data_IF_431528426884
#
_entry.id   IF_431528426884
#
_cell.length_a   1.000
_cell.length_b   1.000
_cell.length_c   1.000
_cell.angle_alpha   90.00
_cell.angle_beta   90.00
_cell.angle_gamma   90.00
#
_symmetry.space_group_name_H-M   'P 1'
#
loop_
_entity.id
_entity.type
_entity.pdbx_description
1 polymer ?
#
# COMPACT_ATOMS: atom_id res chain seq x y z
N UNK A 1 4.68 26.12 -11.30
CA UNK A 1 4.58 24.17 -10.81
C UNK A 1 2.85 24.08 -9.83
N UNK A 2 2.20 23.65 -10.74
CA UNK A 2 0.59 23.48 -10.07
C UNK A 2 1.47 22.66 -8.87
N UNK A 3 0.75 22.72 -7.51
CA UNK A 3 0.75 21.93 -6.59
C UNK A 3 -0.84 21.17 -6.67
N UNK A 4 -0.70 19.85 -6.93
CA UNK A 4 -1.71 19.03 -6.45
C UNK A 4 -1.83 19.03 -5.07
N UNK A 5 -2.81 19.47 -4.78
CA UNK A 5 -3.84 19.29 -3.55
C UNK A 5 -4.11 17.93 -3.44
N UNK A 6 -3.94 17.37 -2.06
CA UNK A 6 -3.99 16.25 -1.70
C UNK A 6 -4.98 16.26 -0.06
N UNK A 7 -6.19 15.67 -0.82
CA UNK A 7 -6.95 15.50 0.61
C UNK A 7 -6.10 14.32 1.47
N UNK A 8 -6.32 14.69 2.68
CA UNK A 8 -5.58 13.73 3.69
C UNK A 8 -6.82 12.84 4.66
N UNK A 9 -7.22 11.21 4.25
CA UNK A 9 -7.61 11.03 6.05
C UNK A 9 -6.72 10.18 6.42
N UNK A 10 -7.19 9.51 7.53
CA UNK A 10 -6.51 9.12 8.50
C UNK A 10 -7.30 7.69 9.15
N UNK A 11 -7.08 6.22 8.98
CA UNK A 11 -7.72 5.83 9.31
C UNK A 11 -6.56 5.03 10.50
N UNK A 12 -7.23 5.22 11.56
CA UNK A 12 -6.56 4.71 13.07
C UNK A 12 -7.18 3.23 13.75
N UNK A 13 -6.62 1.99 13.57
CA UNK A 13 -7.07 0.97 13.92
C UNK A 13 -6.77 1.12 15.60
N UNK A 14 -7.64 0.17 16.76
CA UNK A 14 -7.49 0.24 17.77
C UNK A 14 -6.00 0.24 18.64
N UNK A 15 -4.90 0.40 19.27
CA UNK A 15 -3.96 0.49 19.52
C UNK A 15 -4.14 -1.18 20.16
N UNK A 16 -2.40 -1.61 19.73
CA UNK A 16 -2.15 -2.97 19.49
C UNK A 16 -1.87 -3.47 21.09
N UNK A 17 -2.00 -4.18 21.82
CA UNK A 17 -1.55 -4.52 23.24
C UNK A 17 -0.77 -5.82 23.23
N UNK A 18 -0.52 -6.52 23.97
CA UNK A 18 0.63 -7.59 24.42
C UNK A 18 -0.08 -8.68 23.82
N UNK A 19 -1.66 -9.09 23.48
CA UNK A 19 -2.07 -10.08 23.16
C UNK A 19 -2.63 -10.02 21.64
N UNK A 20 -3.27 -8.60 21.40
CA UNK A 20 -4.19 -8.47 20.40
C UNK A 20 -3.15 -7.65 19.43
N UNK A 21 -3.59 -7.47 17.78
CA UNK A 21 -3.34 -6.69 16.98
C UNK A 21 -4.20 -6.67 16.28
N UNK A 22 -4.07 -5.74 15.56
CA UNK A 22 -5.49 -5.06 14.39
C UNK A 22 -5.57 -6.03 13.30
N UNK A 23 -4.65 -6.57 12.56
CA UNK A 23 -4.59 -6.80 11.34
C UNK A 23 -4.45 -8.49 11.52
N UNK A 24 -4.13 -8.96 12.92
CA UNK A 24 -4.22 -10.50 13.44
C UNK A 24 -5.72 -10.56 13.92
N UNK A 25 -6.83 -9.08 14.12
CA UNK A 25 -7.84 -9.76 14.15
C UNK A 25 -8.68 -9.78 12.87
N UNK A 26 -9.77 -11.10 12.79
CA UNK A 26 -10.43 -11.27 11.31
C UNK A 26 -11.39 -9.95 11.35
N UNK A 27 -12.10 -9.50 12.17
CA UNK A 27 -12.99 -8.69 11.95
C UNK A 27 -12.70 -7.23 11.53
N UNK A 28 -11.17 -6.87 12.32
CA UNK A 28 -10.94 -5.88 11.75
C UNK A 28 -9.84 -5.83 10.61
N UNK A 29 -9.35 -6.60 10.44
CA UNK A 29 -8.96 -7.21 9.06
C UNK A 29 -9.96 -6.93 7.85
N UNK A 30 -11.22 -7.34 8.09
CA UNK A 30 -12.07 -7.52 7.02
C UNK A 30 -12.45 -6.03 6.50
N UNK A 31 -13.03 -5.21 8.11
CA UNK A 31 -12.99 -4.37 7.39
C UNK A 31 -12.41 -3.32 6.92
N UNK A 32 -10.64 -2.96 7.61
CA UNK A 32 -9.94 -2.70 6.75
C UNK A 32 -9.58 -2.63 5.47
N UNK A 33 -9.97 -4.03 4.72
CA UNK A 33 -9.64 -4.54 3.82
C UNK A 33 -10.78 -3.57 3.07
N UNK A 34 -12.14 -3.81 3.69
CA UNK A 34 -13.06 -3.41 2.86
C UNK A 34 -12.92 -1.63 2.18
N UNK A 35 -12.78 -1.31 3.18
CA UNK A 35 -12.73 0.53 3.16
C UNK A 35 -11.62 0.90 2.13
N UNK A 36 -10.27 0.04 2.39
CA UNK A 36 -8.81 0.26 1.17
C UNK A 36 -9.48 0.06 -0.11
N UNK A 37 -10.40 -1.14 -0.27
CA UNK A 37 -11.02 -1.51 -1.43
C UNK A 37 -11.58 -0.98 -2.14
N UNK A 38 -12.38 -0.14 -1.32
CA UNK A 38 -13.34 0.50 -1.82
C UNK A 38 -13.29 1.88 -2.38
N UNK A 39 -12.09 2.28 -1.20
CA UNK A 39 -11.62 3.98 -1.45
C UNK A 39 -11.07 4.74 -2.96
N UNK A 40 -10.97 3.58 -3.74
CA UNK A 40 -10.11 3.50 -5.11
C UNK A 40 -10.38 2.77 -5.90
N UNK A 41 -9.94 3.12 -7.71
CA UNK A 41 -9.67 2.51 -8.55
C UNK A 41 -8.98 1.39 -8.34
N UNK A 42 -9.46 0.02 -9.05
CA UNK A 42 -9.02 -1.12 -8.70
C UNK A 42 -8.17 -1.69 -10.09
N UNK A 43 -7.11 -2.83 -9.96
CA UNK A 43 -6.69 -2.94 -9.29
C UNK A 43 -5.74 -2.18 -8.02
N UNK A 44 -5.69 -2.84 -7.01
CA UNK A 44 -4.87 -1.61 -5.72
C UNK A 44 -3.56 -2.15 -6.18
N UNK A 45 -2.63 -1.61 -6.29
CA UNK A 45 -0.84 -2.20 -6.19
C UNK A 45 -0.02 -1.77 -4.82
N UNK A 46 0.15 -2.43 -4.08
CA UNK A 46 1.28 -2.43 -2.97
C UNK A 46 2.72 -2.27 -3.48
N UNK A 47 3.39 -1.16 -2.85
CA UNK A 47 4.91 -1.38 -3.05
C UNK A 47 5.30 -1.69 -1.45
N UNK A 48 6.05 -2.79 -1.02
CA UNK A 48 6.61 -3.25 0.43
C UNK A 48 7.88 -2.23 -0.51
N UNK A 49 8.38 -1.69 1.10
CA UNK A 49 10.32 -1.15 1.36
C UNK A 49 10.71 -2.58 1.80
N UNK A 50 11.62 -2.94 0.85
CA UNK A 50 12.54 -4.12 1.41
C UNK A 50 14.46 -3.40 1.42
N UNK A 51 14.86 -4.03 2.73
CA UNK A 51 16.59 -3.91 2.94
C UNK A 51 17.54 -4.58 2.39
N UNK A 52 16.67 -5.81 2.14
CA UNK A 52 17.36 -7.06 1.67
C UNK A 52 16.33 -7.69 0.32
N UNK A 53 16.25 -9.15 0.25
CA UNK A 53 15.79 -9.82 -0.80
C UNK A 53 14.07 -9.19 -0.06
N UNK A 54 13.26 -9.48 -1.13
CA UNK A 54 11.56 -9.76 -1.33
C UNK A 54 11.35 -10.70 -0.14
N UNK A 55 10.32 -10.53 0.70
CA UNK A 55 9.81 -11.60 1.58
C UNK A 55 9.21 -12.17 1.11
N UNK A 56 9.35 -13.64 0.95
CA UNK A 56 9.20 -15.13 0.73
C UNK A 56 7.65 -15.11 0.50
N UNK A 57 6.99 -14.52 1.46
CA UNK A 57 5.10 -14.40 1.48
C UNK A 57 4.37 -13.47 0.54
N UNK A 58 5.29 -12.43 0.00
CA UNK A 58 4.92 -11.99 -1.45
C UNK A 58 5.07 -12.64 -2.62
N UNK A 59 6.33 -14.25 -2.39
CA UNK A 59 5.63 -14.64 -3.97
C UNK A 59 4.32 -15.13 -4.23
N UNK A 60 3.27 -15.58 -3.58
CA UNK A 60 2.25 -15.36 -4.19
C UNK A 60 1.47 -14.57 -4.71
N UNK A 61 2.15 -13.26 -5.15
CA UNK A 61 1.45 -11.97 -5.74
C UNK A 61 2.87 -12.16 -7.10
N UNK A 62 3.76 -12.90 -7.53
CA UNK A 62 4.32 -12.29 -8.25
C UNK A 62 5.38 -11.00 -8.38
N UNK A 63 5.96 -11.45 -7.10
CA UNK A 63 6.49 -9.53 -6.77
C UNK A 63 7.45 -9.17 -7.63
N UNK A 64 7.23 -7.64 -8.18
CA UNK A 64 8.12 -6.98 -9.15
C UNK A 64 9.37 -5.95 -8.36
N UNK A 65 10.36 -5.95 -8.44
CA UNK A 65 11.20 -5.24 -8.27
C UNK A 65 11.18 -3.56 -8.72
N UNK A 66 10.96 -2.79 -8.02
CA UNK A 66 10.83 -1.13 -8.68
C UNK A 66 12.26 -0.53 -7.85
N UNK A 67 11.98 0.77 -8.23
CA UNK A 67 12.91 1.67 -7.66
C UNK A 67 12.97 2.54 -6.90
N UNK A 68 10.69 2.53 -6.77
CA UNK A 68 10.76 3.68 -5.64
C UNK A 68 10.76 2.56 -4.44
N UNK A 69 11.40 3.05 -3.32
CA UNK A 69 11.39 2.69 -1.80
C UNK A 69 10.62 3.32 -0.73
N UNK A 70 9.55 2.63 -0.28
CA UNK A 70 8.69 3.38 0.81
C UNK A 70 9.98 3.41 2.24
N UNK A 71 9.61 4.22 2.92
CA UNK A 71 10.10 4.20 4.44
C UNK A 71 11.36 4.55 4.12
N UNK A 72 12.39 4.50 3.58
CA UNK A 72 13.42 4.83 3.70
C UNK A 72 14.30 3.96 2.89
N UNK A 73 13.76 2.76 2.55
CA UNK A 73 14.37 1.44 2.49
C UNK A 73 15.35 1.68 1.59
N UNK A 74 16.13 0.35 0.93
CA UNK A 74 17.11 -0.03 -0.19
C UNK A 74 16.57 -0.16 -1.62
N UNK A 75 15.35 -0.67 -1.30
CA UNK A 75 14.65 -0.80 -2.66
C UNK A 75 13.16 -1.35 -2.26
N UNK A 76 12.39 -0.88 -3.77
CA UNK A 76 10.92 -1.40 -3.53
C UNK A 76 10.87 -3.09 -4.33
N UNK A 77 9.61 -3.33 -3.56
CA UNK A 77 9.10 -4.41 -4.16
C UNK A 77 7.74 -4.16 -4.51
N UNK A 78 6.49 -3.99 -5.30
CA UNK A 78 5.45 -3.87 -6.05
C UNK A 78 5.05 -5.47 -6.33
N UNK A 79 3.27 -5.26 -5.76
CA UNK A 79 2.45 -6.68 -6.56
C UNK A 79 1.22 -5.98 -6.63
N UNK A 80 0.35 -6.71 -7.63
CA UNK A 80 -1.00 -6.48 -7.80
C UNK A 80 -1.90 -7.29 -6.80
N UNK A 81 -2.81 -6.39 -6.43
CA UNK A 81 -3.73 -7.05 -5.58
C UNK A 81 -5.12 -7.01 -6.83
N UNK A 82 -5.53 -8.26 -6.78
CA UNK A 82 -6.99 -8.31 -7.95
C UNK A 82 -8.47 -7.91 -7.13
N UNK A 83 -7.68 -8.55 -5.60
CA UNK A 83 -9.59 -8.92 -5.60
C UNK A 83 -9.51 -8.06 -3.54
N UNK A 84 -10.58 -8.23 -3.29
CA UNK A 84 -10.83 -7.67 -1.93
C UNK A 84 -9.87 -8.89 -0.99
N UNK A 85 -9.86 -9.90 -1.37
CA UNK A 85 -9.65 -11.09 -0.81
C UNK A 85 -8.39 -11.13 -1.10
N UNK A 86 -7.47 -10.53 -1.81
CA UNK A 86 -6.18 -10.31 -2.08
C UNK A 86 -5.58 -9.74 -1.21
N UNK A 87 -6.12 -8.53 -0.72
CA UNK A 87 -5.58 -7.19 0.11
C UNK A 87 -5.84 -7.90 1.59
N UNK A 88 -6.81 -8.91 1.91
CA UNK A 88 -6.79 -9.24 3.62
C UNK A 88 -5.82 -9.76 3.50
N UNK A 89 -5.65 -10.63 2.31
CA UNK A 89 -4.08 -12.05 2.85
C UNK A 89 -2.98 -11.41 2.51
N UNK A 90 -3.14 -10.27 1.81
CA UNK A 90 -1.47 -9.49 1.90
C UNK A 90 -1.79 -8.43 3.09
N UNK A 91 -2.17 -7.95 4.04
CA UNK A 91 -2.62 -7.85 5.21
C UNK A 91 -2.45 -8.22 6.49
N UNK A 92 -2.74 -9.49 6.13
CA UNK A 92 -2.45 -10.24 7.33
C UNK A 92 -1.11 -11.06 7.37
N UNK A 93 -0.14 -11.40 5.80
CA UNK A 93 0.48 -12.21 5.88
C UNK A 93 1.64 -10.96 5.95
N UNK A 94 2.07 -9.89 5.55
CA UNK A 94 2.73 -8.88 5.68
C UNK A 94 2.94 -7.77 6.94
N UNK A 95 2.05 -7.95 7.97
CA UNK A 95 1.99 -7.67 9.12
C UNK A 95 3.25 -7.76 9.82
N UNK A 96 4.02 -7.38 10.25
CA UNK A 96 3.86 -5.50 10.86
C UNK A 96 4.04 -4.24 9.87
N UNK A 97 3.78 -4.67 8.21
CA UNK A 97 3.95 -3.71 7.51
C UNK A 97 4.55 -2.37 7.67
N UNK A 98 5.52 -2.04 8.15
CA UNK A 98 6.87 -1.19 8.52
C UNK A 98 7.12 0.28 7.38
N UNK A 99 6.71 -0.86 6.15
CA UNK A 99 7.32 0.43 4.83
C UNK A 99 6.24 -0.09 3.86
N UNK A 100 5.10 0.29 3.97
CA UNK A 100 4.08 -0.62 2.91
C UNK A 100 3.28 0.70 2.43
N UNK A 101 3.48 0.99 1.04
CA UNK A 101 2.77 2.08 0.58
C UNK A 101 1.48 1.07 -0.68
N UNK A 102 0.32 1.82 -0.37
CA UNK A 102 -1.05 1.04 -1.21
C UNK A 102 -0.99 2.23 -2.19
N UNK A 103 -1.47 1.73 -3.33
CA UNK A 103 -1.96 2.93 -4.17
C UNK A 103 -2.59 2.55 -5.17
N UNK A 104 -3.57 3.53 -5.62
CA UNK A 104 -4.39 3.76 -6.58
C UNK A 104 -4.56 3.89 -7.62
N UNK A 105 -4.19 2.95 -8.75
CA UNK A 105 -3.69 3.31 -10.31
C UNK A 105 -5.05 3.88 -10.70
N UNK A 106 -4.85 5.50 -11.51
CA UNK A 106 -5.37 5.91 -12.04
C UNK A 106 -6.19 5.34 -13.59
N UNK A 107 -5.24 4.60 -14.47
CA UNK A 107 -5.47 3.90 -15.27
C UNK A 107 -5.00 2.75 -15.54
N UNK A 108 -4.20 2.02 -15.47
CA UNK A 108 -3.04 0.70 -15.10
C UNK A 108 -2.03 0.59 -14.42
N UNK A 109 -1.90 -0.41 -13.47
CA UNK A 109 -1.32 -0.97 -12.84
C UNK A 109 0.23 -1.06 -13.89
N UNK A 110 0.06 -1.10 -15.11
CA UNK A 110 1.67 -0.94 -15.92
C UNK A 110 2.06 0.12 -15.91
N UNK A 111 1.26 1.03 -16.48
CA UNK A 111 1.48 2.62 -16.10
C UNK A 111 2.32 3.10 -14.97
N UNK A 112 1.63 2.72 -13.65
CA UNK A 112 1.74 3.12 -12.44
C UNK A 112 3.50 2.09 -12.30
N UNK A 113 3.90 0.78 -12.55
CA UNK A 113 4.75 -0.08 -12.61
C UNK A 113 6.32 0.65 -13.50
N UNK A 114 5.72 0.84 -14.78
CA UNK A 114 6.65 2.32 -15.57
C UNK A 114 7.22 3.63 -14.83
N UNK A 115 5.98 4.33 -13.89
CA UNK A 115 6.35 5.44 -13.20
C UNK A 115 7.27 5.08 -11.81
N UNK A 116 7.11 3.88 -11.01
CA UNK A 116 7.63 3.48 -10.26
C UNK A 116 9.13 3.24 -10.58
N UNK A 117 9.35 2.99 -11.84
CA UNK A 117 10.77 2.76 -12.33
C UNK A 117 11.53 4.02 -12.82
N UNK A 118 10.53 5.24 -12.87
CA UNK A 118 11.47 5.92 -13.46
C UNK A 118 11.67 7.62 -12.49
N UNK A 119 11.40 8.58 -12.81
CA UNK A 119 11.76 9.87 -11.73
C UNK A 119 11.11 9.76 -10.37
N UNK A 120 12.09 10.43 -9.43
CA UNK A 120 11.66 10.58 -8.00
C UNK A 120 10.26 10.95 -8.07
N UNK A 121 9.38 10.19 -7.27
CA UNK A 121 7.75 10.94 -7.29
C UNK A 121 6.79 11.08 -8.56
N UNK A 122 7.57 10.41 -9.67
CA UNK A 122 7.02 10.40 -10.75
C UNK A 122 5.61 9.59 -10.96
N UNK A 123 5.75 8.44 -10.27
CA UNK A 123 4.52 7.56 -9.83
C UNK A 123 3.36 8.45 -9.54
N UNK A 124 3.30 9.69 -8.57
CA UNK A 124 2.46 10.47 -7.99
C UNK A 124 1.11 11.06 -9.21
N UNK A 125 1.74 11.08 -10.33
CA UNK A 125 1.01 11.25 -11.41
C UNK A 125 0.10 10.29 -12.05
N UNK A 126 0.21 9.02 -11.39
CA UNK A 126 -0.25 7.59 -11.97
C UNK A 126 -1.25 7.33 -11.38
N UNK A 127 -1.76 8.00 -9.81
CA UNK A 127 -2.42 7.23 -8.77
C UNK A 127 -3.86 8.21 -8.88
N UNK A 128 -4.81 7.82 -8.17
CA UNK A 128 -5.64 8.90 -7.83
C UNK A 128 -5.61 8.57 -6.60
N UNK A 129 -5.08 8.21 -5.87
CA UNK A 129 -4.17 8.18 -4.20
C UNK A 129 -3.32 7.70 -4.06
N UNK A 130 -3.32 7.22 -2.73
CA UNK A 130 -2.19 6.65 -1.86
C UNK A 130 -2.20 6.24 -0.69
N UNK A 131 -1.59 5.10 0.03
CA UNK A 131 -2.12 5.14 1.65
C UNK A 131 -0.40 4.56 2.16
N UNK A 132 -0.03 5.13 2.77
CA UNK A 132 1.23 4.61 3.60
C UNK A 132 0.67 4.12 5.13
N UNK A 133 1.22 2.92 5.15
CA UNK A 133 0.87 2.10 6.11
C UNK A 133 1.89 2.42 7.42
N UNK A 134 1.80 3.18 8.32
CA UNK A 134 2.43 3.19 9.23
C UNK A 134 2.26 2.68 11.10
N UNK A 135 2.68 2.47 11.75
CA UNK A 135 2.74 2.35 13.36
C UNK A 135 2.48 0.66 12.69
N UNK A 136 3.00 -0.20 12.44
CA UNK A 136 3.28 -1.49 12.39
C UNK A 136 1.84 -2.27 12.20
N UNK A 137 0.93 -1.11 11.13
CA UNK A 137 -0.85 -1.87 10.51
C UNK A 137 -1.54 -1.05 11.36
N UNK A 138 -1.08 -0.34 12.38
CA UNK A 138 -2.69 0.39 12.66
C UNK A 138 -2.52 1.94 12.16
N UNK A 139 -2.05 2.24 11.51
CA UNK A 139 -2.42 3.62 11.05
C UNK A 139 -2.17 3.66 9.49
N UNK A 140 -3.55 4.22 8.98
CA UNK A 140 -3.05 4.45 7.57
C UNK A 140 -3.46 5.79 7.21
N UNK A 141 -2.17 6.44 6.41
CA UNK A 141 -2.61 7.46 5.78
C UNK A 141 -2.80 7.72 4.93
N UNK A 142 -4.03 7.91 3.92
CA UNK A 142 -4.83 8.12 2.97
C UNK A 142 -5.00 9.19 2.49
N UNK A 143 -3.99 9.11 1.04
CA UNK A 143 -3.84 10.71 0.56
C UNK A 143 -4.68 10.82 -0.71
N UNK A 144 -5.65 10.86 -1.41
CA UNK A 144 -6.71 11.40 -2.40
C UNK A 144 -5.89 12.64 -3.17
N UNK A 145 -5.85 12.95 -4.58
CA UNK A 145 -5.30 13.31 -5.21
C UNK A 145 -6.41 14.22 -5.75
N UNK A 146 -6.64 15.49 -5.55
CA UNK A 146 -7.81 16.24 -5.94
C UNK A 146 -7.47 16.43 -7.45
N UNK A 147 -8.82 15.74 -8.15
CA UNK A 147 -9.23 16.24 -9.46
C UNK A 147 -9.16 17.22 -10.13
#
# INVERSE_FOLDING_TARGET
MSQVAYDRFVLELPTADAGWRPLADPECLAETAAWLWDFGPKPLVAVVGVDKAAPSWLMAWKPRGVRFAPGGASAGVAVVLTSRADLERFLSEGAPHERTVLLWPRTNETKTFEALNGAANGWLQTVDGHASIQRAGEVFEVHQAQG
#
